data_IF_812568956444
#
_entry.id   IF_812568956444
#
_cell.length_a   1.000
_cell.length_b   1.000
_cell.length_c   1.000
_cell.angle_alpha   90.00
_cell.angle_beta   90.00
_cell.angle_gamma   90.00
#
_symmetry.space_group_name_H-M   'P 1'
#
loop_
_entity.id
_entity.type
_entity.pdbx_description
1 polymer ?
#
# COMPACT_ATOMS: atom_id res chain seq x y z
N UNK A 1 13.38 11.55 -8.02
CA UNK A 1 13.65 11.06 -6.53
C UNK A 1 12.76 10.45 -6.31
N UNK A 2 13.52 9.41 -5.48
CA UNK A 2 12.47 8.10 -5.23
C UNK A 2 11.45 8.39 -4.35
N UNK A 3 10.13 7.52 -4.50
CA UNK A 3 9.17 7.69 -3.78
C UNK A 3 8.86 6.26 -2.66
N UNK A 4 8.61 7.44 -1.59
CA UNK A 4 9.14 6.27 -0.36
C UNK A 4 7.70 5.86 0.33
N UNK A 5 8.17 4.33 0.51
CA UNK A 5 7.14 3.32 0.24
C UNK A 5 7.24 3.14 2.02
N UNK A 6 5.71 2.60 2.40
CA UNK A 6 5.40 1.89 3.93
C UNK A 6 5.42 0.88 3.74
N UNK A 7 5.39 -0.28 3.71
CA UNK A 7 5.43 -1.76 4.07
C UNK A 7 4.59 -2.08 5.25
N UNK A 8 3.60 -2.49 4.98
CA UNK A 8 2.97 -3.34 6.27
C UNK A 8 2.55 -4.07 6.56
N UNK A 9 2.76 -5.62 6.76
CA UNK A 9 2.39 -6.63 7.09
C UNK A 9 2.95 -7.72 8.05
N UNK A 10 1.68 -8.35 8.69
CA UNK A 10 2.51 -9.36 9.89
C UNK A 10 3.50 -10.39 10.19
N UNK A 11 3.53 -10.87 8.52
CA UNK A 11 4.39 -11.89 8.28
C UNK A 11 5.77 -11.18 7.85
N UNK A 12 6.40 -11.62 8.89
CA UNK A 12 7.86 -11.10 8.40
C UNK A 12 8.46 -11.28 7.61
N UNK A 13 8.75 -12.77 6.50
CA UNK A 13 8.47 -13.03 5.53
C UNK A 13 8.54 -12.21 3.81
N UNK A 14 6.78 -11.98 4.44
CA UNK A 14 6.32 -11.51 3.34
C UNK A 14 6.72 -9.79 3.26
N UNK A 15 6.81 -9.47 4.50
CA UNK A 15 7.40 -8.23 4.82
C UNK A 15 8.98 -7.75 4.00
N UNK A 16 9.80 -8.42 4.30
CA UNK A 16 11.12 -8.08 3.65
C UNK A 16 10.69 -8.55 2.18
N UNK A 17 10.51 -9.46 2.25
CA UNK A 17 10.21 -9.55 0.50
C UNK A 17 9.55 -8.16 -0.09
N UNK A 18 8.70 -7.60 0.56
CA UNK A 18 8.34 -6.07 -0.24
C UNK A 18 9.01 -5.39 -0.18
N UNK A 19 9.69 -5.12 0.67
CA UNK A 19 11.01 -4.33 1.01
C UNK A 19 12.18 -4.31 -0.49
N UNK A 20 12.21 -5.61 -0.26
CA UNK A 20 13.42 -5.77 -1.46
C UNK A 20 12.90 -5.81 -2.71
N UNK A 21 11.25 -5.87 -2.89
CA UNK A 21 10.88 -5.79 -4.23
C UNK A 21 10.83 -4.28 -4.75
N UNK A 22 10.59 -3.12 -3.75
CA UNK A 22 10.53 -2.10 -3.77
C UNK A 22 11.63 -1.28 -3.91
N UNK A 23 12.44 -1.88 -2.98
CA UNK A 23 14.15 -1.33 -3.21
C UNK A 23 14.59 -1.56 -4.04
N UNK A 24 14.72 -2.73 -5.06
CA UNK A 24 15.24 -3.34 -6.17
C UNK A 24 14.92 -1.84 -7.53
N UNK A 25 13.91 -1.46 -7.48
CA UNK A 25 12.98 -0.67 -8.34
C UNK A 25 13.92 0.86 -8.01
N UNK A 26 14.17 1.40 -9.12
CA UNK A 26 15.04 2.63 -9.35
C UNK A 26 14.35 4.01 -8.49
N UNK A 27 13.11 3.96 -8.96
CA UNK A 27 11.99 4.94 -8.91
C UNK A 27 11.51 5.19 -7.39
N UNK A 28 11.22 4.00 -6.16
CA UNK A 28 11.26 3.47 -5.43
C UNK A 28 12.20 3.28 -4.40
N UNK A 29 12.08 3.68 -2.81
CA UNK A 29 12.93 3.22 -1.59
C UNK A 29 11.41 3.12 -0.42
N UNK A 30 12.23 2.44 0.43
CA UNK A 30 11.03 2.07 1.71
C UNK A 30 11.65 2.36 2.70
N UNK A 31 11.05 3.57 3.00
CA UNK A 31 10.92 4.51 4.30
C UNK A 31 10.76 3.70 5.61
N UNK A 32 9.84 2.36 5.96
CA UNK A 32 10.01 2.00 6.61
C UNK A 32 8.62 0.63 6.73
N UNK A 33 8.60 0.11 7.92
CA UNK A 33 8.03 -1.18 8.15
C UNK A 33 6.90 -1.24 8.97
N UNK A 34 5.90 -1.90 8.92
CA UNK A 34 4.87 -1.90 9.86
C UNK A 34 4.40 -3.28 10.31
N UNK A 35 3.47 -3.96 11.11
CA UNK A 35 3.46 -5.46 11.81
C UNK A 35 1.89 -5.59 11.54
N UNK A 36 1.46 -4.12 11.81
CA UNK A 36 -0.58 -3.88 11.78
C UNK A 36 -0.99 -2.77 12.06
N UNK A 37 -2.20 -2.70 11.73
CA UNK A 37 -3.12 -0.77 11.39
C UNK A 37 -2.03 0.27 12.28
N UNK A 38 -2.35 -0.67 13.27
CA UNK A 38 -1.93 0.91 14.59
C UNK A 38 -0.85 0.95 14.26
N UNK A 39 0.03 0.38 13.92
CA UNK A 39 1.97 0.66 13.71
C UNK A 39 1.90 1.53 12.53
N UNK A 40 1.23 0.62 11.50
CA UNK A 40 1.26 1.70 10.09
C UNK A 40 1.29 2.75 10.38
N UNK A 41 -0.20 3.51 11.11
CA UNK A 41 -0.92 4.67 11.54
C UNK A 41 0.05 5.66 12.28
N UNK A 42 0.70 4.98 13.05
CA UNK A 42 1.96 5.82 13.71
C UNK A 42 3.25 6.11 13.13
N UNK A 43 3.43 4.92 11.97
CA UNK A 43 4.90 4.91 11.36
C UNK A 43 4.64 6.34 10.37
N UNK A 44 2.94 6.20 9.68
CA UNK A 44 3.22 7.15 8.57
C UNK A 44 3.20 8.45 8.99
N UNK A 45 2.23 8.42 10.27
CA UNK A 45 2.59 9.95 10.27
C UNK A 45 3.68 10.87 10.96
N UNK A 46 4.84 10.40 11.36
CA UNK A 46 6.07 10.20 10.87
C UNK A 46 6.92 9.58 10.06
N UNK A 47 6.78 9.26 9.15
CA UNK A 47 7.59 8.89 7.80
C UNK A 47 7.13 9.76 6.49
N UNK A 48 5.81 10.33 6.84
CA UNK A 48 5.23 10.86 5.98
C UNK A 48 5.55 9.86 3.96
N UNK A 49 5.38 8.68 3.99
CA UNK A 49 5.29 8.01 2.61
C UNK A 49 4.21 8.45 1.74
N UNK A 50 4.84 8.18 0.70
CA UNK A 50 4.15 8.68 -0.76
C UNK A 50 3.35 7.56 -1.44
N UNK A 51 3.44 6.46 -0.31
CA UNK A 51 2.45 4.68 -0.71
C UNK A 51 2.39 3.80 0.80
N UNK A 52 1.20 3.38 0.77
CA UNK A 52 1.38 2.30 1.86
C UNK A 52 0.75 1.03 1.35
N UNK A 53 1.57 0.12 1.34
CA UNK A 53 1.48 -1.30 0.84
C UNK A 53 1.11 -1.99 1.74
N UNK A 54 -0.17 -2.27 2.42
CA UNK A 54 -0.52 -2.82 3.71
C UNK A 54 -1.28 -3.59 3.28
N UNK A 55 -1.38 -5.17 3.97
CA UNK A 55 -1.70 -6.64 3.96
C UNK A 55 -2.93 -5.75 4.76
N UNK A 56 -4.09 -6.97 4.39
CA UNK A 56 -5.74 -6.94 5.30
C UNK A 56 -5.96 -7.33 6.31
N UNK A 57 -5.59 -8.53 6.59
CA UNK A 57 -5.53 -9.09 8.00
C UNK A 57 -4.17 -9.00 8.61
N UNK A 58 -4.29 -8.52 9.90
CA UNK A 58 -3.37 -8.08 10.50
C UNK A 58 -4.07 -8.37 12.14
N UNK A 59 -2.99 -8.49 13.57
CA UNK A 59 -3.36 -8.56 14.51
C UNK A 59 -3.89 -7.31 14.94
N UNK A 60 -4.02 -6.85 15.51
CA UNK A 60 -4.21 -5.41 16.62
C UNK A 60 -5.57 -4.55 15.63
N UNK A 61 -5.31 -3.96 14.65
CA UNK A 61 -6.10 -3.31 13.21
C UNK A 61 -5.95 -3.84 12.17
N UNK A 62 -7.15 -4.69 11.02
CA UNK A 62 -6.81 -4.66 9.85
C UNK A 62 -6.78 -4.22 9.08
N UNK A 63 -6.24 -4.08 7.94
CA UNK A 63 -6.11 -2.76 7.01
C UNK A 63 -6.95 -2.29 6.72
N UNK A 64 -8.32 -2.59 6.19
CA UNK A 64 -9.46 -2.01 6.07
C UNK A 64 -9.69 -0.87 7.08
N UNK A 65 -9.66 -1.09 8.53
CA UNK A 65 -9.87 -0.40 9.42
C UNK A 65 -8.85 0.67 9.36
N UNK A 66 -7.43 0.13 9.40
CA UNK A 66 -6.34 0.95 9.49
C UNK A 66 -6.29 2.15 8.45
N UNK A 67 -7.06 1.86 7.36
CA UNK A 67 -6.78 2.36 5.58
C UNK A 67 -7.69 3.47 5.60
N UNK A 68 -9.44 3.30 6.42
CA UNK A 68 -10.22 4.24 7.09
C UNK A 68 -9.81 5.48 7.66
N UNK A 69 -9.12 5.37 8.81
CA UNK A 69 -8.40 6.41 9.48
C UNK A 69 -7.12 7.06 8.84
N UNK A 70 -6.10 6.25 7.76
CA UNK A 70 -5.07 6.84 6.85
C UNK A 70 -5.78 7.59 6.24
N UNK A 71 -7.34 7.52 5.44
CA UNK A 71 -8.04 8.66 4.68
C UNK A 71 -7.98 9.63 5.36
N UNK A 72 -8.30 9.89 6.78
CA UNK A 72 -8.95 11.00 6.98
C UNK A 72 -7.63 11.78 7.69
N UNK A 73 -6.37 11.42 8.17
CA UNK A 73 -5.31 11.45 8.54
C UNK A 73 -4.14 11.95 7.27
N UNK A 74 -4.18 11.28 6.54
CA UNK A 74 -3.64 11.80 5.01
C UNK A 74 -4.57 11.16 3.81
N UNK A 75 -5.22 12.19 3.38
CA UNK A 75 -5.82 11.67 2.23
C UNK A 75 -5.29 11.65 0.86
N UNK A 76 -4.39 12.42 0.80
CA UNK A 76 -3.37 12.23 -0.57
C UNK A 76 -2.41 11.51 -0.49
N UNK A 77 -2.14 10.66 0.69
CA UNK A 77 -1.23 9.49 0.48
C UNK A 77 -1.93 8.12 -0.47
N UNK A 78 -1.80 7.72 -1.23
CA UNK A 78 -2.57 5.74 -1.74
C UNK A 78 -2.33 4.89 -0.71
N UNK A 79 -3.13 4.34 -1.02
CA UNK A 79 -2.93 3.07 0.11
C UNK A 79 -3.67 1.61 -1.13
N UNK A 80 -2.52 1.04 -1.08
CA UNK A 80 -2.49 -0.44 -1.55
C UNK A 80 -3.10 -1.28 -1.04
N UNK A 81 -3.76 -2.30 -1.28
CA UNK A 81 -3.98 -3.98 -0.06
C UNK A 81 -3.43 -5.07 -0.93
N UNK A 82 -2.80 -5.32 -0.27
CA UNK A 82 -2.12 -6.49 -1.04
C UNK A 82 -2.18 -8.19 0.39
N UNK A 83 -3.09 -9.04 -0.96
CA UNK A 83 -3.81 -9.65 0.08
C UNK A 83 -4.36 -10.89 -1.10
N UNK A 84 -4.31 -12.10 -0.44
CA UNK A 84 -5.02 -13.32 -0.64
C UNK A 84 -6.38 -13.43 -1.25
N UNK A 85 -7.19 -12.75 -0.31
CA UNK A 85 -8.82 -12.96 -0.15
C UNK A 85 -9.19 -11.50 -0.16
N UNK A 86 -10.28 -11.24 -0.82
CA UNK A 86 -11.25 -10.53 -1.07
C UNK A 86 -12.51 -10.92 -0.76
N UNK A 87 -13.15 -12.14 -0.07
CA UNK A 87 -13.98 -12.54 0.57
C UNK A 87 -14.40 -11.83 1.76
N UNK A 88 -13.56 -11.95 2.56
CA UNK A 88 -14.04 -10.93 3.90
C UNK A 88 -14.98 -9.47 3.51
N UNK A 89 -14.12 -8.92 2.70
CA UNK A 89 -14.26 -7.74 2.53
C UNK A 89 -14.42 -7.06 0.39
N UNK A 90 -15.76 -6.95 0.24
CA UNK A 90 -15.81 -6.27 -1.01
C UNK A 90 -15.15 -5.47 -1.65
N UNK A 91 -15.14 -5.38 -3.28
CA UNK A 91 -14.47 -4.23 -3.32
C UNK A 91 -15.08 -2.74 -3.14
N UNK A 92 -16.28 -3.33 -3.33
CA UNK A 92 -17.27 -1.79 -2.83
C UNK A 92 -16.92 -0.93 -1.31
N UNK A 93 -16.65 -1.80 -0.54
CA UNK A 93 -16.02 -1.77 0.78
C UNK A 93 -14.42 -0.87 0.75
N UNK A 94 -13.78 -1.95 0.19
CA UNK A 94 -12.23 -1.57 0.47
C UNK A 94 -12.69 0.16 -0.47
N UNK A 95 -12.99 0.38 -1.03
CA UNK A 95 -13.16 1.80 -2.38
C UNK A 95 -13.93 2.80 -0.80
N UNK A 96 -14.67 2.49 -0.13
CA UNK A 96 -15.49 2.90 1.03
C UNK A 96 -14.47 3.36 2.01
N UNK A 97 -13.80 2.15 2.19
CA UNK A 97 -12.39 2.95 3.16
C UNK A 97 -11.13 3.84 2.90
N UNK A 98 -11.46 4.08 1.36
CA UNK A 98 -10.48 4.62 0.66
C UNK A 98 -9.18 3.89 -0.13
N UNK A 99 -9.33 2.60 0.20
CA UNK A 99 -8.01 2.09 -0.60
C UNK A 99 -8.09 2.30 -2.00
N UNK A 100 -6.86 2.62 -2.50
CA UNK A 100 -6.95 2.93 -3.88
C UNK A 100 -6.62 1.49 -4.78
N UNK A 101 -6.33 0.55 -4.62
CA UNK A 101 -6.02 -0.41 -5.15
C UNK A 101 -5.97 -1.50 -4.93
N UNK A 102 -6.73 -2.95 -5.14
CA UNK A 102 -6.19 -4.32 -4.52
C UNK A 102 -5.35 -5.33 -5.40
N UNK A 103 -4.63 -5.72 -4.63
CA UNK A 103 -3.42 -6.84 -5.20
C UNK A 103 -3.94 -7.95 -4.46
N UNK A 104 -3.68 -9.35 -5.82
CA UNK A 104 -3.29 -10.73 -4.53
C UNK A 104 -2.37 -10.55 -4.72
N UNK A 105 -2.01 -11.36 -3.40
CA UNK A 105 -0.96 -12.05 -3.25
C UNK A 105 -0.08 -13.02 -4.31
N UNK A 106 -1.35 -13.60 -4.98
CA UNK A 106 -1.11 -15.16 -5.39
C UNK A 106 -0.93 -14.48 -7.13
N UNK A 107 -1.42 -12.88 -7.60
CA UNK A 107 -0.85 -12.23 -9.06
C UNK A 107 0.99 -12.20 -8.59
N UNK A 108 1.47 -11.75 -10.20
CA UNK A 108 2.73 -11.41 -10.25
C UNK A 108 3.32 -10.40 -9.72
N UNK A 109 4.49 -10.18 -8.52
CA UNK A 109 4.90 -8.60 -8.04
C UNK A 109 4.87 -7.92 -9.07
N UNK A 110 5.41 -7.67 -10.53
CA UNK A 110 5.05 -6.69 -11.07
C UNK A 110 3.71 -6.40 -11.23
N UNK A 111 2.74 -7.10 -11.31
CA UNK A 111 1.48 -6.05 -10.94
C UNK A 111 1.30 -5.09 -9.84
N UNK A 112 1.96 -5.69 -8.52
CA UNK A 112 1.98 -4.37 -7.80
C UNK A 112 2.62 -3.51 -7.99
N UNK A 113 3.91 -3.42 -8.69
CA UNK A 113 4.81 -2.70 -8.57
C UNK A 113 3.99 -1.57 -9.60
N UNK A 114 3.41 -2.14 -10.85
CA UNK A 114 2.82 -1.72 -12.06
C UNK A 114 1.53 -0.53 -11.53
N UNK A 115 0.78 -1.47 -10.21
CA UNK A 115 0.19 -0.06 -10.15
C UNK A 115 0.41 0.96 -8.92
N UNK A 116 1.48 0.65 -8.36
CA UNK A 116 2.24 1.76 -6.92
C UNK A 116 2.81 2.63 -8.23
N UNK A 117 3.14 2.49 -9.68
CA UNK A 117 3.62 3.41 -10.46
C UNK A 117 2.28 4.31 -10.56
N UNK A 118 1.39 3.60 -11.57
CA UNK A 118 0.33 3.90 -11.78
C UNK A 118 -0.62 5.09 -10.91
N UNK A 119 -0.86 4.42 -9.38
CA UNK A 119 -1.10 5.51 -8.61
C UNK A 119 -0.02 6.85 -8.25
N UNK A 120 1.03 6.25 -8.51
CA UNK A 120 2.54 8.16 -8.11
C UNK A 120 2.73 8.63 -8.95
N UNK A 121 2.27 8.45 -10.92
CA UNK A 121 2.75 9.14 -11.73
C UNK A 121 1.05 8.87 -12.68
N UNK A 122 0.39 9.23 -12.50
CA UNK A 122 -0.73 9.28 -12.94
C UNK A 122 -0.89 10.38 -14.12
N UNK A 123 -0.25 11.47 -14.40
CA UNK A 123 0.14 12.62 -15.45
C UNK A 123 0.61 11.94 -16.47
N UNK A 124 1.33 11.04 -16.54
CA UNK A 124 2.22 10.46 -17.79
C UNK A 124 0.85 9.56 -18.20
N UNK A 125 0.45 9.24 -18.02
CA UNK A 125 -1.31 8.39 -18.54
C UNK A 125 -2.32 9.32 -19.34
N UNK A 126 -2.18 10.61 -18.49
CA UNK A 126 -3.20 11.70 -19.14
C UNK A 126 -2.21 12.45 -20.67
N UNK A 127 -0.72 12.45 -20.62
CA UNK A 127 -0.13 12.74 -21.57
C UNK A 127 -0.24 12.21 -22.45
N UNK A 128 -0.47 11.08 -22.52
CA UNK A 128 -0.52 9.70 -23.67
C UNK A 128 -1.70 10.14 -24.53
N UNK A 129 -3.00 10.50 -23.84
CA UNK A 129 -4.47 10.70 -24.19
C UNK A 129 -4.42 11.82 -25.13
N UNK A 130 -3.61 12.47 -24.83
CA UNK A 130 -3.55 14.18 -25.95
C UNK A 130 -2.99 13.83 -27.32
#
# INVERSE_FOLDING_TARGET
>A
MAKMVLVVDDNAVIRQGLCRLFTAEADFDVCGKAENGQDAIEKAQVLHPDLIVMDLSMPVMNGIDAARILKTLMPTVPVIIFSDYSDVFSEKEARAAGISAWVSKSEPVSVLVGKARALLYPTAALTEKV
#
